data_IF_817465112292
#
_entry.id   IF_817465112292
#
_cell.length_a   1.000
_cell.length_b   1.000
_cell.length_c   1.000
_cell.angle_alpha   90.00
_cell.angle_beta   90.00
_cell.angle_gamma   90.00
#
_symmetry.space_group_name_H-M   'P 1'
#
loop_
_entity.id
_entity.type
_entity.pdbx_description
1 polymer ?
#
# COMPACT_ATOMS: atom_id res chain seq x y z
N UNK A 1 24.40 -6.04 -26.28
CA UNK A 1 23.41 -6.36 -25.71
C UNK A 1 23.67 -5.29 -24.28
N UNK A 2 23.26 -4.38 -24.32
CA UNK A 2 23.74 -3.27 -23.32
C UNK A 2 22.50 -3.84 -22.11
N UNK A 3 23.09 -4.25 -20.74
CA UNK A 3 22.11 -4.12 -19.56
C UNK A 3 21.43 -3.12 -19.44
N UNK A 4 20.64 -3.08 -19.37
CA UNK A 4 19.65 -1.52 -18.90
C UNK A 4 20.25 -1.56 -17.01
N UNK A 5 20.46 -0.22 -17.24
CA UNK A 5 20.96 0.01 -15.30
C UNK A 5 19.34 -0.49 -14.79
N UNK A 6 19.86 -1.55 -13.87
CA UNK A 6 18.60 -1.53 -12.81
C UNK A 6 18.34 0.14 -12.23
N UNK A 7 17.25 0.42 -12.53
CA UNK A 7 16.39 1.35 -12.09
C UNK A 7 17.00 1.50 -10.74
N UNK A 8 17.24 2.73 -10.32
CA UNK A 8 17.36 2.65 -8.82
C UNK A 8 16.26 2.67 -8.12
N UNK A 9 16.18 1.78 -7.21
CA UNK A 9 14.92 1.58 -6.18
C UNK A 9 14.33 2.65 -5.45
N UNK A 10 13.01 3.33 -5.90
CA UNK A 10 12.80 4.06 -5.57
C UNK A 10 12.09 4.44 -4.21
N UNK A 11 11.82 2.92 -3.63
CA UNK A 11 11.12 2.79 -3.07
C UNK A 11 12.65 3.03 -1.51
N UNK A 12 13.70 2.17 -1.61
CA UNK A 12 14.74 2.69 -0.93
C UNK A 12 15.13 3.72 -0.95
N UNK A 13 15.05 5.05 -2.20
CA UNK A 13 15.12 6.26 -1.27
C UNK A 13 14.24 6.89 -0.81
N UNK A 14 13.41 6.57 -0.31
CA UNK A 14 12.17 6.93 0.53
C UNK A 14 12.40 7.00 1.68
N UNK A 15 13.07 8.17 2.50
CA UNK A 15 13.31 8.20 4.13
C UNK A 15 12.36 7.94 5.19
N UNK A 16 12.39 7.60 6.31
CA UNK A 16 11.22 8.49 7.35
C UNK A 16 10.20 7.95 7.18
N UNK A 17 9.52 9.41 7.30
CA UNK A 17 8.57 10.32 7.18
C UNK A 17 7.53 10.04 5.36
N UNK A 18 8.40 9.88 4.59
CA UNK A 18 8.27 9.61 2.84
C UNK A 18 7.82 8.19 3.20
N UNK A 19 8.62 7.47 3.15
CA UNK A 19 7.75 6.29 3.52
C UNK A 19 6.57 5.33 4.30
N UNK A 20 6.32 6.13 4.96
CA UNK A 20 5.38 6.07 5.76
C UNK A 20 3.86 6.53 5.07
N UNK A 21 4.04 7.97 4.68
CA UNK A 21 3.13 8.81 3.41
C UNK A 21 2.59 7.99 2.59
N UNK A 22 3.75 7.24 1.90
CA UNK A 22 3.33 6.58 0.72
C UNK A 22 2.78 5.12 1.03
N UNK A 23 3.26 4.29 1.99
CA UNK A 23 2.64 3.46 2.43
C UNK A 23 1.23 3.51 2.71
N UNK A 24 0.92 4.79 3.24
CA UNK A 24 -0.68 4.84 3.75
C UNK A 24 -1.12 5.02 2.57
N UNK A 25 -0.73 5.74 1.29
CA UNK A 25 -1.72 6.57 0.14
C UNK A 25 -1.79 4.86 -0.28
N UNK A 26 -1.09 3.87 -0.35
CA UNK A 26 -1.06 2.46 -1.22
C UNK A 26 -1.96 2.15 -0.77
N UNK A 27 -2.25 2.28 0.91
CA UNK A 27 -2.91 1.76 2.12
C UNK A 27 -4.22 1.87 1.37
N UNK A 28 -4.62 3.17 1.16
CA UNK A 28 -5.76 3.82 1.39
C UNK A 28 -6.23 3.30 -0.23
N UNK A 29 -5.64 3.41 -1.42
CA UNK A 29 -6.02 2.81 -2.34
C UNK A 29 -6.69 1.38 -2.68
N UNK A 30 -5.65 0.61 -1.58
CA UNK A 30 -5.82 -0.75 -1.34
C UNK A 30 -7.37 -1.28 -0.89
N UNK A 31 -7.54 -0.32 0.73
CA UNK A 31 -9.44 0.09 1.02
C UNK A 31 -9.85 0.65 0.52
N UNK A 32 -9.94 1.30 -0.50
CA UNK A 32 -10.82 1.90 -1.40
C UNK A 32 -11.53 0.91 -2.20
N UNK A 33 -10.62 0.20 -2.74
CA UNK A 33 -11.19 -1.00 -3.97
C UNK A 33 -11.53 -2.07 -3.01
N UNK A 34 -11.53 -2.57 -1.88
CA UNK A 34 -11.86 -3.46 -1.07
C UNK A 34 -13.39 -2.53 -0.66
N UNK A 35 -13.42 -1.45 -0.36
CA UNK A 35 -14.59 -1.11 -0.32
C UNK A 35 -15.75 -1.15 -1.56
N UNK A 36 -15.18 -1.12 -2.44
CA UNK A 36 -15.72 -1.59 -3.91
C UNK A 36 -16.04 -3.11 -4.36
N UNK A 37 -15.67 -3.87 -3.17
CA UNK A 37 -15.57 -5.58 -3.71
C UNK A 37 -15.29 -5.68 -4.37
N UNK A 38 -13.77 -5.16 -5.35
CA UNK A 38 -12.99 -5.39 -5.81
C UNK A 38 -11.95 -6.39 -5.21
N UNK A 39 -11.97 -8.11 -5.60
CA UNK A 39 -10.32 -8.87 -5.38
C UNK A 39 -9.35 -8.39 -5.32
N UNK A 40 -8.61 -8.36 -4.00
CA UNK A 40 -7.32 -8.21 -4.26
C UNK A 40 -6.83 -8.50 -5.29
N UNK A 41 -6.36 -9.36 -5.69
CA UNK A 41 -6.00 -9.80 -7.23
C UNK A 41 -6.34 -9.15 -8.48
N UNK A 42 -7.51 -8.29 -8.66
CA UNK A 42 -8.27 -7.67 -9.28
C UNK A 42 -7.83 -6.06 -9.62
N UNK A 43 -7.41 -5.80 -8.54
CA UNK A 43 -6.82 -4.32 -8.19
C UNK A 43 -5.74 -4.09 -9.39
N UNK A 44 -6.03 -3.09 -10.26
CA UNK A 44 -5.28 -2.33 -11.11
C UNK A 44 -3.89 -2.03 -11.07
N UNK A 45 -2.57 -2.44 -11.12
CA UNK A 45 -1.41 -1.87 -10.56
C UNK A 45 -0.97 -1.64 -12.38
N UNK A 46 -0.48 -0.60 -12.80
CA UNK A 46 -0.14 -0.41 -14.12
C UNK A 46 1.41 0.32 -14.06
N UNK A 47 2.23 -0.97 -14.05
CA UNK A 47 3.37 -1.28 -14.04
C UNK A 47 4.28 -0.31 -15.22
N UNK A 48 5.52 0.66 -15.11
CA UNK A 48 6.32 1.49 -16.02
C UNK A 48 6.95 0.45 -16.88
N UNK A 49 7.87 -0.84 -16.16
CA UNK A 49 8.86 -1.54 -16.68
C UNK A 49 10.01 -1.77 -16.55
N UNK A 50 10.59 -0.81 -15.55
CA UNK A 50 11.11 -0.45 -14.92
C UNK A 50 11.33 -0.35 -13.47
N UNK A 51 10.33 -1.16 -13.11
CA UNK A 51 10.09 -1.72 -11.14
C UNK A 51 11.05 -2.51 -10.98
N UNK A 52 12.06 -2.31 -9.95
CA UNK A 52 12.79 -3.33 -9.70
C UNK A 52 11.55 -4.61 -8.51
N UNK A 53 12.56 -5.47 -8.35
CA UNK A 53 11.61 -6.86 -7.98
C UNK A 53 11.04 -6.03 -6.32
N UNK A 54 12.14 -5.60 -5.78
CA UNK A 54 11.95 -5.41 -4.44
C UNK A 54 10.92 -3.86 -4.53
N UNK A 55 10.41 -3.36 -5.27
CA UNK A 55 9.20 -2.05 -5.36
C UNK A 55 8.12 -3.26 -5.68
N UNK A 56 8.20 -4.14 -6.52
CA UNK A 56 7.12 -4.74 -6.71
C UNK A 56 6.59 -6.08 -5.69
N UNK A 57 7.31 -6.11 -5.04
CA UNK A 57 6.80 -7.04 -3.73
C UNK A 57 6.57 -6.02 -3.06
N UNK A 58 7.20 -4.67 -2.34
CA UNK A 58 6.62 -3.57 -1.43
C UNK A 58 5.29 -3.29 -2.10
N UNK A 59 5.34 -2.97 -2.53
CA UNK A 59 3.58 -2.24 -3.29
C UNK A 59 2.96 -3.70 -3.07
N UNK A 60 2.76 -4.78 -3.54
CA UNK A 60 2.11 -6.06 -3.81
C UNK A 60 1.65 -6.54 -2.16
N UNK A 61 2.71 -6.56 -1.35
CA UNK A 61 2.52 -6.65 -0.20
C UNK A 61 1.95 -5.53 0.61
N UNK A 62 2.02 -4.31 0.50
CA UNK A 62 1.25 -3.00 1.29
C UNK A 62 -0.25 -3.32 1.03
N UNK A 63 -0.40 -3.50 -0.42
CA UNK A 63 -1.66 -3.87 -0.71
C UNK A 63 -2.33 -5.24 -0.20
N UNK A 64 -1.40 -6.02 0.36
CA UNK A 64 -1.84 -7.25 1.10
C UNK A 64 -2.49 -7.32 2.02
N UNK A 65 -1.98 -6.24 3.06
CA UNK A 65 -1.48 -5.59 4.27
C UNK A 65 -3.48 -4.95 4.32
N UNK A 66 -3.20 -4.16 3.51
CA UNK A 66 -4.21 -3.33 3.27
C UNK A 66 -5.26 -3.82 3.31
N UNK A 67 -5.75 -5.36 2.44
CA UNK A 67 -6.71 -5.93 2.29
C UNK A 67 -7.40 -6.38 3.74
N UNK A 68 -6.44 -7.17 4.29
CA UNK A 68 -6.20 -7.86 5.94
C UNK A 68 -6.64 -6.74 6.68
N UNK A 69 -6.11 -5.46 6.88
CA UNK A 69 -6.79 -4.42 7.23
C UNK A 69 -7.83 -4.08 7.39
N UNK A 70 -8.42 -3.75 5.90
CA UNK A 70 -9.51 -3.67 5.87
C UNK A 70 -10.55 -4.52 6.26
N UNK A 71 -10.33 -5.94 5.98
CA UNK A 71 -11.08 -7.20 6.84
C UNK A 71 -11.16 -7.00 8.24
N UNK A 72 -10.17 -6.72 8.76
CA UNK A 72 -10.42 -6.46 10.08
C UNK A 72 -11.20 -5.43 10.77
N UNK A 73 -11.09 -4.41 9.71
CA UNK A 73 -11.82 -3.27 10.41
C UNK A 73 -13.27 -3.18 10.03
N UNK A 74 -13.53 -3.99 9.21
CA UNK A 74 -14.92 -4.46 8.78
C UNK A 74 -16.01 -5.39 9.96
N UNK A 75 -14.72 -6.12 10.12
CA UNK A 75 -15.16 -7.46 11.66
C UNK A 75 -15.53 -6.32 12.53
N UNK A 76 -14.10 -5.35 13.69
CA UNK A 76 -14.32 -4.66 14.42
C UNK A 76 -15.48 -3.86 14.40
N UNK A 77 -16.17 -3.04 13.00
CA UNK A 77 -17.38 -2.38 12.90
C UNK A 77 -18.09 -2.07 11.78
N UNK A 78 -19.05 -3.25 12.13
CA UNK A 78 -19.97 -3.35 10.74
C UNK A 78 -21.19 -2.57 10.93
N UNK A 79 -21.38 -1.71 11.40
CA UNK A 79 -22.48 -1.00 11.43
C UNK A 79 -21.72 0.25 10.83
N UNK A 80 -19.98 0.36 10.64
CA UNK A 80 -19.78 2.00 10.47
C UNK A 80 -18.18 1.94 9.91
N UNK A 81 -18.00 1.42 9.24
CA UNK A 81 -16.57 1.45 8.65
C UNK A 81 -15.99 2.34 8.62
N UNK A 82 -14.76 2.34 8.67
CA UNK A 82 -13.63 3.39 9.01
C UNK A 82 -13.81 4.24 7.88
N UNK A 83 -13.51 5.54 7.39
CA UNK A 83 -13.46 6.74 6.95
C UNK A 83 -11.58 6.35 6.17
N UNK A 84 -11.92 6.52 4.28
CA UNK A 84 -10.44 6.08 4.13
C UNK A 84 -9.36 7.51 4.68
N UNK A 85 -9.95 8.24 5.38
CA UNK A 85 -9.04 8.88 6.02
C UNK A 85 -8.03 8.54 7.25
N UNK A 86 -8.99 7.99 8.07
CA UNK A 86 -8.88 7.07 9.14
C UNK A 86 -8.32 6.51 9.19
N UNK A 87 -8.25 5.41 8.05
CA UNK A 87 -7.77 3.89 7.77
C UNK A 87 -6.25 4.62 7.46
N UNK A 88 -5.79 5.66 6.41
CA UNK A 88 -4.87 6.58 5.79
C UNK A 88 -3.98 6.47 6.98
N UNK A 89 -4.58 7.80 7.81
CA UNK A 89 -4.06 8.23 9.29
C UNK A 89 -3.36 7.02 10.53
N UNK A 90 -3.90 5.82 10.53
CA UNK A 90 -3.56 4.58 11.40
C UNK A 90 -2.91 4.30 10.71
N UNK A 91 -2.47 3.86 8.93
CA UNK A 91 -1.37 2.88 9.01
C UNK A 91 -0.09 4.03 8.48
N UNK A 92 -0.31 5.50 8.77
CA UNK A 92 0.95 6.22 8.76
C UNK A 92 1.61 6.25 10.26
N UNK A 93 0.15 6.71 11.50
CA UNK A 93 0.85 6.53 12.67
C UNK A 93 1.50 5.03 13.13
N UNK A 94 1.52 4.12 12.54
CA UNK A 94 1.75 2.57 13.12
C UNK A 94 3.06 2.56 12.64
N UNK A 95 3.21 3.04 11.12
CA UNK A 95 4.36 3.07 10.49
C UNK A 95 5.77 4.29 11.25
N UNK A 96 5.22 5.22 11.52
CA UNK A 96 6.04 6.49 12.14
C UNK A 96 6.23 5.72 13.34
N UNK A 97 5.23 5.34 14.17
CA UNK A 97 5.41 4.54 15.68
C UNK A 97 7.11 3.24 15.86
N UNK A 98 6.32 2.99 14.67
CA UNK A 98 7.43 1.18 14.01
C UNK A 98 8.92 1.86 13.66
N UNK A 99 9.10 2.91 13.20
CA UNK A 99 10.50 3.53 12.87
C UNK A 99 10.94 3.55 13.69
#
# INVERSE_FOLDING_TARGET
MAASPAGADRITELRGTELCVYKAQLSVAGFHYFRKGTPRAEVPIRWHGDETQYEIEFITRTLDEAYATAEEDRREHPDKPSSEQAFGDRIYNQCVAGN
#
